data_IF_799157503139
#
_entry.id   IF_799157503139
#
_cell.length_a   1.000
_cell.length_b   1.000
_cell.length_c   1.000
_cell.angle_alpha   90.00
_cell.angle_beta   90.00
_cell.angle_gamma   90.00
#
_symmetry.space_group_name_H-M   'P 1'
#
loop_
_entity.id
_entity.type
_entity.pdbx_description
1 polymer ?
#
# COMPACT_ATOMS: atom_id res chain seq x y z
N UNK A 1 -4.44 -18.79 12.23
CA UNK A 1 -4.72 -17.68 12.55
C UNK A 1 -3.68 -17.15 11.67
N UNK A 2 -4.05 -16.34 10.54
CA UNK A 2 -3.24 -16.08 9.37
C UNK A 2 -2.52 -14.53 10.06
N UNK A 3 -1.52 -14.37 9.94
CA UNK A 3 -0.22 -13.80 10.76
C UNK A 3 -0.41 -12.22 9.38
N UNK A 4 -0.83 -11.20 10.15
CA UNK A 4 -0.54 -9.98 9.29
C UNK A 4 0.75 -9.47 8.47
N UNK A 5 0.52 -9.68 7.48
CA UNK A 5 1.63 -8.84 6.74
C UNK A 5 1.39 -7.36 6.69
N UNK A 6 2.65 -7.20 7.10
CA UNK A 6 3.31 -5.55 7.04
C UNK A 6 3.88 -5.05 6.23
N UNK A 7 3.18 -4.16 5.34
CA UNK A 7 3.35 -3.07 4.36
C UNK A 7 4.37 -2.20 4.41
N UNK A 8 4.78 -1.41 3.45
CA UNK A 8 5.39 0.15 3.03
C UNK A 8 4.86 -0.20 1.73
N UNK A 9 3.75 1.79 1.35
CA UNK A 9 3.45 2.30 -0.12
C UNK A 9 4.24 3.17 -0.06
N UNK A 10 4.94 3.15 -1.00
CA UNK A 10 5.38 4.62 -1.93
C UNK A 10 4.77 5.33 -2.84
N UNK A 11 3.72 6.09 -2.35
CA UNK A 11 2.86 6.69 -3.98
C UNK A 11 3.57 7.13 -4.33
N UNK A 12 3.83 7.32 -5.91
CA UNK A 12 4.55 7.56 -6.84
C UNK A 12 3.28 9.05 -7.71
N UNK A 13 2.60 8.45 -7.76
CA UNK A 13 1.31 8.97 -8.61
C UNK A 13 -0.05 9.46 -7.92
N UNK A 14 -0.64 10.51 -7.70
CA UNK A 14 0.12 12.09 -8.61
C UNK A 14 1.11 12.48 -7.83
N UNK A 15 2.31 13.42 -8.46
CA UNK A 15 3.19 13.72 -8.02
C UNK A 15 3.61 14.32 -6.93
N UNK A 16 1.78 14.93 -6.89
CA UNK A 16 1.91 16.00 -5.54
C UNK A 16 1.16 15.55 -4.45
N UNK A 17 0.93 13.99 -4.68
CA UNK A 17 0.55 12.77 -3.36
C UNK A 17 1.39 13.72 -1.81
N UNK A 18 2.48 13.49 -1.85
CA UNK A 18 2.72 14.32 -0.51
C UNK A 18 2.67 15.56 -0.47
N UNK A 19 2.18 16.63 -0.86
CA UNK A 19 1.29 18.05 -0.18
C UNK A 19 -0.03 17.50 0.15
N UNK A 20 -0.67 16.45 -0.38
CA UNK A 20 -1.90 16.43 0.21
C UNK A 20 -1.78 14.96 1.26
N UNK A 21 -1.28 14.33 1.51
CA UNK A 21 -1.09 13.12 2.75
C UNK A 21 -0.20 13.40 3.59
N UNK A 22 0.78 15.13 3.40
CA UNK A 22 1.77 14.91 4.11
C UNK A 22 2.85 13.94 4.28
N UNK A 23 2.57 12.86 3.37
CA UNK A 23 4.08 12.11 3.17
C UNK A 23 3.58 11.41 2.07
N UNK A 24 4.64 10.63 1.16
CA UNK A 24 4.70 9.62 0.04
C UNK A 24 4.57 8.34 0.54
N UNK A 25 4.88 8.25 1.64
CA UNK A 25 4.98 6.90 2.28
C UNK A 25 3.35 6.59 3.02
N UNK A 26 3.27 5.34 2.84
CA UNK A 26 2.06 4.67 3.33
C UNK A 26 2.16 3.65 3.89
N UNK A 27 2.12 3.36 5.44
CA UNK A 27 2.30 2.16 6.19
C UNK A 27 0.97 1.63 6.45
N UNK A 28 0.86 -0.13 7.12
CA UNK A 28 -0.05 -0.73 6.69
C UNK A 28 0.14 -1.97 7.07
N UNK A 29 -1.14 -2.92 7.06
CA UNK A 29 -1.39 -4.38 6.54
C UNK A 29 -1.81 -5.03 5.86
N UNK A 30 -2.10 -6.39 5.67
CA UNK A 30 -3.24 -6.80 5.35
C UNK A 30 -3.10 -8.49 5.99
N UNK A 31 -4.22 -8.89 5.15
CA UNK A 31 -4.34 -10.75 5.78
C UNK A 31 -4.24 -11.56 4.34
N UNK A 32 -4.96 -10.90 3.43
CA UNK A 32 -5.44 -10.94 1.68
C UNK A 32 -4.56 -11.99 1.34
N UNK A 33 -2.74 -12.09 1.66
CA UNK A 33 -1.85 -12.41 1.04
C UNK A 33 -1.88 -14.18 1.54
N UNK A 34 -2.27 -14.43 2.52
CA UNK A 34 -2.87 -15.89 2.70
C UNK A 34 -3.38 -16.93 1.70
N UNK A 35 -4.05 -16.04 0.86
CA UNK A 35 -4.79 -16.51 -0.33
C UNK A 35 -4.33 -16.35 -1.39
N UNK A 36 -3.69 -17.11 -2.15
CA UNK A 36 -2.70 -16.69 -3.43
C UNK A 36 -3.54 -16.71 -4.74
N UNK A 37 -5.12 -17.07 -4.35
CA UNK A 37 -5.71 -16.65 -5.25
C UNK A 37 -6.46 -15.46 -5.62
N UNK A 38 -5.81 -14.12 -4.36
CA UNK A 38 -6.52 -13.42 -4.26
C UNK A 38 -5.56 -11.84 -5.22
N UNK A 39 -6.08 -11.72 -6.55
CA UNK A 39 -5.60 -10.74 -7.24
C UNK A 39 -5.64 -9.51 -6.88
N UNK A 40 -6.00 -8.98 -5.80
CA UNK A 40 -6.10 -7.88 -5.15
C UNK A 40 -5.79 -7.85 -3.42
N UNK A 41 -5.56 -7.01 -2.86
CA UNK A 41 -5.20 -7.04 -0.95
C UNK A 41 -5.75 -5.73 -0.85
N UNK A 42 -6.55 -6.04 0.35
CA UNK A 42 -7.42 -4.89 1.40
C UNK A 42 -6.53 -4.81 2.33
N UNK A 43 -5.57 -3.43 1.92
CA UNK A 43 -4.43 -2.76 3.09
C UNK A 43 -5.18 -2.11 4.36
N UNK A 44 -5.03 -2.31 5.64
CA UNK A 44 -5.30 -1.41 6.56
C UNK A 44 -3.98 -0.37 6.76
N UNK A 45 -4.68 1.12 6.86
CA UNK A 45 -3.64 2.02 6.69
C UNK A 45 -3.45 1.96 8.32
N UNK A 46 -1.97 2.17 8.71
CA UNK A 46 -1.91 2.35 10.14
C UNK A 46 -2.36 3.77 10.63
N UNK A 47 -2.20 5.17 10.01
CA UNK A 47 -2.45 6.58 10.27
C UNK A 47 -3.29 6.92 9.05
N UNK A 48 -3.56 6.17 7.86
CA UNK A 48 -4.55 6.83 7.07
C UNK A 48 -4.02 8.17 6.73
N UNK A 49 -4.83 8.82 5.45
CA UNK A 49 -4.61 9.99 4.99
C UNK A 49 -6.19 10.69 4.64
N UNK A 50 -5.91 12.38 4.61
CA UNK A 50 -7.26 13.06 3.89
C UNK A 50 -6.84 13.20 2.48
N UNK A 51 -8.38 12.83 1.83
CA UNK A 51 -8.63 13.28 0.27
C UNK A 51 -9.74 13.09 0.03
N UNK A 52 -10.12 14.45 -0.75
CA UNK A 52 -11.26 15.19 -0.87
C UNK A 52 -12.49 15.34 0.28
N UNK A 53 -12.68 15.60 1.10
CA UNK A 53 -12.70 15.89 2.89
C UNK A 53 -12.94 14.35 3.05
N UNK A 54 -12.45 13.96 3.25
CA UNK A 54 -12.38 12.12 3.40
C UNK A 54 -11.22 11.26 4.02
N UNK A 55 -11.53 10.93 4.96
CA UNK A 55 -10.44 10.24 5.53
C UNK A 55 -10.36 8.76 5.46
N UNK A 56 -9.33 8.39 4.26
CA UNK A 56 -8.92 6.69 3.97
C UNK A 56 -7.91 6.41 4.45
N UNK A 57 -8.73 4.89 5.28
CA UNK A 57 -8.29 4.20 6.57
C UNK A 57 -7.51 3.01 5.56
N UNK A 58 -8.24 2.45 4.58
CA UNK A 58 -7.73 1.53 3.90
C UNK A 58 -7.83 1.92 2.32
N UNK A 59 -7.00 0.88 1.65
CA UNK A 59 -6.42 0.60 0.06
C UNK A 59 -7.13 -0.63 -0.30
N UNK A 60 -7.39 -0.49 -1.60
CA UNK A 60 -7.00 -2.09 -2.51
C UNK A 60 -6.08 -1.78 -3.57
N UNK A 61 -4.82 -2.59 -3.10
CA UNK A 61 -3.98 -2.86 -4.11
C UNK A 61 -3.82 -3.75 -4.98
N UNK A 62 -3.56 -3.32 -6.08
CA UNK A 62 -3.90 -4.59 -7.07
C UNK A 62 -2.39 -4.27 -7.95
N UNK A 63 -1.93 -5.38 -8.41
CA UNK A 63 -0.61 -4.99 -9.63
C UNK A 63 -1.39 -3.71 -10.72
N UNK A 64 -0.12 -3.36 -11.12
CA UNK A 64 -0.35 -2.31 -11.98
C UNK A 64 0.03 -2.70 -13.18
N UNK A 65 0.38 -4.02 -13.39
CA UNK A 65 0.43 -4.57 -14.79
C UNK A 65 -0.42 -5.93 -15.03
N UNK A 66 -0.88 -6.33 -16.56
CA UNK A 66 -1.98 -7.23 -16.63
C UNK A 66 -1.20 -8.62 -16.72
N UNK A 67 -1.27 -9.09 -15.61
CA UNK A 67 -0.69 -10.93 -15.74
C UNK A 67 0.75 -11.00 -14.57
N UNK A 68 0.56 -10.14 -13.64
CA UNK A 68 1.21 -9.97 -12.88
C UNK A 68 0.38 -10.13 -11.56
N UNK A 69 0.89 -11.19 -10.39
CA UNK A 69 0.52 -10.98 -9.14
C UNK A 69 1.22 -10.64 -7.70
N UNK A 70 0.55 -9.87 -6.65
CA UNK A 70 1.29 -9.26 -5.69
C UNK A 70 1.82 -9.98 -4.87
N UNK A 71 2.45 -11.70 -4.87
CA UNK A 71 2.86 -12.45 -4.48
C UNK A 71 4.63 -12.16 -4.68
N UNK A 72 4.69 -11.57 -6.01
CA UNK A 72 5.64 -11.33 -6.81
C UNK A 72 6.65 -9.79 -5.92
N UNK A 73 5.77 -9.33 -4.95
CA UNK A 73 6.48 -8.24 -4.08
C UNK A 73 7.32 -9.18 -3.61
N UNK A 74 7.43 -10.48 -2.75
CA UNK A 74 8.00 -11.34 -2.05
C UNK A 74 9.46 -11.14 -2.58
N UNK A 75 9.22 -11.22 -4.02
CA UNK A 75 10.42 -11.33 -4.79
C UNK A 75 11.55 -10.02 -5.37
N UNK A 76 10.82 -8.68 -5.40
CA UNK A 76 11.37 -7.71 -5.92
C UNK A 76 12.23 -6.92 -5.08
N UNK A 77 13.33 -6.57 -5.79
CA UNK A 77 14.51 -6.06 -4.87
C UNK A 77 14.11 -4.09 -4.48
N UNK A 78 13.51 -3.38 -5.34
CA UNK A 78 13.15 -2.10 -4.96
C UNK A 78 11.54 -2.03 -4.61
N UNK A 79 10.81 -2.97 -4.83
CA UNK A 79 9.56 -2.81 -4.35
C UNK A 79 8.53 -2.95 -5.63
N UNK A 80 7.32 -3.37 -5.29
CA UNK A 80 6.79 -3.39 -6.50
C UNK A 80 5.43 -2.96 -6.96
N UNK A 81 5.25 -3.01 -8.34
CA UNK A 81 4.40 -1.51 -8.70
C UNK A 81 3.26 -2.06 -8.29
N UNK A 82 2.44 -1.00 -8.36
CA UNK A 82 0.74 -1.03 -8.04
C UNK A 82 0.23 0.18 -8.02
N UNK A 83 -1.09 -0.31 -8.60
CA UNK A 83 -2.61 0.29 -8.42
C UNK A 83 -3.29 0.52 -7.40
N UNK A 84 -3.62 1.72 -6.63
CA UNK A 84 -4.19 1.75 -5.59
C UNK A 84 -5.50 2.47 -5.60
N UNK A 85 -6.58 1.86 -4.99
CA UNK A 85 -7.75 2.43 -4.91
C UNK A 85 -8.21 2.71 -3.76
N UNK A 86 -8.85 3.88 -3.57
CA UNK A 86 -9.75 3.99 -2.06
C UNK A 86 -11.45 3.64 -2.53
N UNK A 87 -11.42 3.65 -1.05
CA UNK A 87 -13.32 3.62 -0.96
C UNK A 87 -14.15 4.62 -1.14
N UNK A 88 -14.98 4.63 -2.35
CA UNK A 88 -16.16 5.25 -2.24
C UNK A 88 -17.76 4.94 -2.31
N UNK A 89 -18.64 5.42 -1.57
CA UNK A 89 -20.08 5.04 -1.86
C UNK A 89 -20.06 3.37 -2.05
N UNK A 90 -19.43 2.72 -1.32
CA UNK A 90 -19.55 1.33 -1.41
C UNK A 90 -18.67 0.56 -2.67
N UNK A 91 -18.05 1.56 -3.82
CA UNK A 91 -16.98 1.05 -4.36
C UNK A 91 -15.87 1.15 -4.36
N UNK A 92 -15.03 0.43 -5.10
CA UNK A 92 -13.32 1.04 -5.45
C UNK A 92 -12.92 2.08 -6.06
N UNK A 93 -12.17 3.12 -6.28
CA UNK A 93 -12.38 3.40 -6.65
C UNK A 93 -10.40 4.08 -7.18
N UNK A 94 -9.93 3.57 -8.32
CA UNK A 94 -8.62 3.86 -8.40
C UNK A 94 -7.89 4.97 -8.92
N UNK A 95 -7.50 5.74 -7.64
CA UNK A 95 -6.84 7.24 -7.58
C UNK A 95 -4.74 7.40 -7.87
N UNK A 96 -4.64 6.26 -7.58
CA UNK A 96 -2.86 6.27 -7.18
C UNK A 96 -2.71 5.53 -8.00
N UNK A 97 -0.88 5.32 -8.28
CA UNK A 97 0.01 4.16 -7.92
C UNK A 97 1.05 4.62 -7.52
N UNK A 98 2.15 3.62 -7.25
CA UNK A 98 3.02 3.30 -6.39
C UNK A 98 3.42 1.99 -6.23
N UNK A 99 4.82 1.86 -5.29
CA UNK A 99 5.58 0.64 -5.16
C UNK A 99 5.52 0.08 -4.13
N UNK A 100 5.01 -1.01 -3.88
CA UNK A 100 4.41 -1.77 -2.04
C UNK A 100 5.59 -2.88 -2.15
N UNK A 101 6.15 -2.83 -0.92
CA UNK A 101 7.19 -3.70 -0.38
C UNK A 101 6.78 -4.48 0.97
N UNK A 102 7.32 -5.28 1.26
CA UNK A 102 7.19 -5.89 3.01
C UNK A 102 7.93 -5.04 3.64
N UNK A 103 7.22 -4.38 4.92
CA UNK A 103 7.46 -3.70 5.91
C UNK A 103 8.13 -4.73 7.01
N UNK A 104 9.66 -4.67 7.16
CA UNK A 104 10.21 -5.21 8.51
C UNK A 104 10.36 -4.62 9.63
N UNK A 105 10.16 -5.69 10.78
CA UNK A 105 9.70 -4.73 12.49
C UNK A 105 11.40 -4.09 12.75
N UNK A 106 12.20 -4.34 11.83
CA UNK A 106 14.00 -3.75 12.18
C UNK A 106 13.68 -2.60 11.56
N UNK A 107 13.11 -1.95 10.71
CA UNK A 107 13.61 -0.50 10.04
C UNK A 107 12.90 0.45 10.59
N UNK A 108 12.15 0.46 11.64
CA UNK A 108 11.97 1.77 12.78
C UNK A 108 13.26 1.91 13.65
N UNK A 109 14.32 1.06 13.56
CA UNK A 109 15.46 1.24 14.39
C UNK A 109 17.16 2.14 14.41
N UNK A 110 16.80 2.20 12.83
CA UNK A 110 17.97 3.21 12.20
C UNK A 110 18.05 4.09 11.15
N UNK A 111 17.12 5.00 12.09
CA UNK A 111 17.26 6.61 11.95
C UNK A 111 18.00 7.15 13.08
N UNK A 112 19.70 6.36 12.90
CA UNK A 112 20.71 6.95 14.02
C UNK A 112 20.83 8.26 13.78
N UNK A 113 20.79 8.54 14.30
CA UNK A 113 21.81 10.09 14.98
C UNK A 113 23.24 9.72 14.85
N UNK A 114 23.78 10.44 13.81
CA UNK A 114 24.97 10.49 14.09
C UNK A 114 25.12 11.93 14.04
#
# INVERSE_FOLDING_TARGET
MTQHLKLRIHVSEPFDFERLAGTAELTGWTVDHADPENEAWEVHLDHGFDFHERHIGRLLVSPRYVGEHLARMFDAIAGFPVRLAHRDDGSWHYAFTGMISQRHDGEEADNGTI
#
